data_IF_800306544592
#
_entry.id   IF_800306544592
#
_cell.length_a   1.000
_cell.length_b   1.000
_cell.length_c   1.000
_cell.angle_alpha   90.00
_cell.angle_beta   90.00
_cell.angle_gamma   90.00
#
_symmetry.space_group_name_H-M   'P 1'
#
loop_
_entity.id
_entity.type
_entity.pdbx_description
1 polymer ?
#
# COMPACT_ATOMS: atom_id res chain seq x y z
N UNK A 1 -5.62 17.91 -13.74
CA UNK A 1 -4.49 17.96 -14.34
C UNK A 1 -5.15 17.62 -15.82
N UNK A 2 -5.55 18.45 -16.41
CA UNK A 2 -6.57 19.04 -17.46
C UNK A 2 -6.01 18.50 -19.21
N UNK A 3 -6.32 17.28 -19.33
CA UNK A 3 -5.56 17.10 -21.02
C UNK A 3 -6.49 18.12 -22.12
N UNK A 4 -5.89 19.55 -22.05
CA UNK A 4 -6.59 20.48 -23.09
C UNK A 4 -5.13 20.39 -24.15
N UNK A 5 -4.53 19.91 -24.67
CA UNK A 5 -3.40 20.06 -24.99
C UNK A 5 -2.77 18.89 -26.13
N UNK A 6 -3.74 18.14 -26.07
CA UNK A 6 -3.56 17.15 -28.07
C UNK A 6 -4.49 18.07 -28.60
N UNK A 7 -4.68 18.58 -29.29
CA UNK A 7 -4.80 19.86 -30.28
C UNK A 7 -3.80 19.46 -30.92
N UNK A 8 -3.91 18.46 -31.77
CA UNK A 8 -2.38 18.27 -33.15
C UNK A 8 -3.42 18.92 -34.44
N UNK A 9 -2.90 19.81 -34.85
CA UNK A 9 -3.08 20.55 -36.08
C UNK A 9 -3.70 19.53 -37.28
N UNK A 10 -3.98 20.10 -38.15
CA UNK A 10 -4.62 19.01 -39.48
C UNK A 10 -3.29 18.34 -40.24
N UNK A 11 -2.20 17.95 -39.55
CA UNK A 11 -1.06 17.70 -40.64
C UNK A 11 -0.86 16.40 -39.93
N UNK A 12 -0.70 15.70 -41.04
CA UNK A 12 -0.31 14.20 -41.12
C UNK A 12 1.42 14.13 -41.12
N UNK A 13 1.66 12.59 -40.18
CA UNK A 13 3.21 12.39 -40.09
C UNK A 13 3.85 12.88 -38.72
N UNK A 14 2.97 12.62 -37.92
CA UNK A 14 3.67 13.14 -35.95
C UNK A 14 3.17 11.31 -35.75
N UNK A 15 4.63 10.82 -35.77
CA UNK A 15 4.45 9.48 -34.73
C UNK A 15 3.95 9.81 -33.63
N UNK A 16 2.81 9.04 -33.41
CA UNK A 16 2.27 8.61 -31.66
C UNK A 16 3.44 8.46 -30.83
N UNK A 17 4.51 7.63 -31.50
CA UNK A 17 5.42 6.48 -30.80
C UNK A 17 7.06 7.62 -30.50
N UNK A 18 6.82 9.12 -30.90
CA UNK A 18 7.66 9.86 -30.45
C UNK A 18 7.11 11.11 -28.99
N UNK A 19 5.89 10.55 -29.17
CA UNK A 19 5.32 11.20 -27.38
C UNK A 19 5.41 10.51 -25.95
N UNK A 20 5.18 9.47 -26.32
CA UNK A 20 4.73 8.16 -25.72
C UNK A 20 5.97 7.94 -24.49
N UNK A 21 5.98 8.49 -23.50
CA UNK A 21 7.32 7.94 -22.36
C UNK A 21 7.40 6.74 -22.35
N UNK A 22 9.07 5.86 -22.41
CA UNK A 22 9.34 4.56 -22.91
C UNK A 22 9.18 3.63 -21.55
N UNK A 23 7.93 4.30 -20.55
CA UNK A 23 7.20 3.26 -19.56
C UNK A 23 7.07 2.02 -19.98
N UNK A 24 6.48 0.85 -19.05
CA UNK A 24 5.87 -0.37 -19.67
C UNK A 24 4.86 -0.06 -20.23
N UNK A 25 4.04 0.97 -19.82
CA UNK A 25 2.38 1.42 -20.13
C UNK A 25 2.53 1.99 -21.45
N UNK A 26 3.37 2.91 -21.89
CA UNK A 26 3.57 3.33 -23.02
C UNK A 26 4.08 2.88 -24.16
N UNK A 27 4.33 2.01 -24.29
CA UNK A 27 4.88 0.82 -25.12
C UNK A 27 3.44 -0.20 -25.68
N UNK A 28 2.32 -0.34 -25.13
CA UNK A 28 0.97 -0.98 -25.15
C UNK A 28 0.05 0.18 -25.97
N UNK A 29 0.52 1.46 -25.43
CA UNK A 29 -0.84 2.18 -26.27
C UNK A 29 -0.09 2.29 -27.73
N UNK A 30 1.32 2.49 -27.86
CA UNK A 30 1.64 2.35 -29.49
C UNK A 30 0.88 1.15 -30.18
N UNK A 31 0.73 0.27 -29.25
CA UNK A 31 0.33 -1.06 -30.27
C UNK A 31 -1.67 -1.45 -30.39
N UNK A 32 -1.79 -0.32 -29.96
CA UNK A 32 -3.74 0.14 -30.56
C UNK A 32 -3.98 0.40 -31.78
N UNK A 33 -4.47 -0.89 -32.00
CA UNK A 33 -4.65 -0.11 -33.30
C UNK A 33 -6.29 1.19 -33.45
N UNK A 34 -5.10 2.36 -34.21
CA UNK A 34 -5.97 3.22 -34.53
C UNK A 34 -6.91 2.93 -35.80
N UNK A 35 -8.33 3.56 -35.24
CA UNK A 35 -9.55 3.54 -36.04
C UNK A 35 -9.16 4.45 -37.60
N UNK A 36 -9.55 3.69 -38.32
CA UNK A 36 -9.47 4.50 -39.94
C UNK A 36 -10.40 5.05 -40.20
N UNK A 37 -11.46 5.50 -39.31
CA UNK A 37 -12.38 6.30 -39.59
C UNK A 37 -12.39 7.08 -37.59
N UNK A 38 -12.77 8.49 -37.94
CA UNK A 38 -12.99 9.30 -37.26
C UNK A 38 -14.31 9.18 -36.55
N UNK A 39 -13.99 8.73 -35.30
CA UNK A 39 -15.14 8.61 -34.38
C UNK A 39 -14.53 9.06 -33.13
N UNK A 40 -15.59 9.86 -32.35
CA UNK A 40 -15.05 10.21 -30.80
C UNK A 40 -14.29 9.59 -30.01
N UNK A 41 -13.15 10.28 -29.39
CA UNK A 41 -12.16 9.44 -28.49
C UNK A 41 -13.14 9.48 -27.26
N UNK A 42 -13.14 8.19 -26.55
CA UNK A 42 -13.90 7.42 -25.64
C UNK A 42 -12.75 6.90 -24.02
N UNK A 43 -12.93 7.35 -22.96
CA UNK A 43 -12.26 6.85 -22.07
C UNK A 43 -12.45 4.96 -22.07
N UNK A 44 -11.00 4.68 -21.76
CA UNK A 44 -11.04 2.70 -21.85
C UNK A 44 -10.88 2.81 -20.54
N UNK A 45 -11.11 1.46 -19.85
CA UNK A 45 -10.83 0.67 -18.70
C UNK A 45 -10.50 -1.05 -18.72
N UNK A 46 -9.02 -1.28 -18.80
CA UNK A 46 -8.45 -2.53 -19.03
C UNK A 46 -8.58 -3.10 -18.26
N UNK A 47 -9.37 -2.83 -16.67
CA UNK A 47 -9.65 -3.98 -15.59
C UNK A 47 -11.06 -4.43 -16.05
N UNK A 48 -12.35 -3.92 -17.15
CA UNK A 48 -13.26 -4.77 -17.33
C UNK A 48 -13.12 -4.85 -18.83
N UNK A 49 -13.84 -6.16 -18.77
CA UNK A 49 -14.28 -6.52 -20.27
C UNK A 49 -15.11 -5.69 -21.34
N UNK A 50 -15.55 -4.75 -20.35
CA UNK A 50 -16.58 -4.12 -21.25
C UNK A 50 -16.01 -2.74 -21.34
N UNK A 51 -14.67 -2.11 -20.80
CA UNK A 51 -14.05 -1.23 -21.04
C UNK A 51 -14.44 -0.29 -19.93
N UNK A 52 -15.50 -0.35 -19.77
CA UNK A 52 -15.96 0.57 -18.56
C UNK A 52 -15.50 0.90 -17.23
N UNK A 53 -15.09 2.11 -16.82
CA UNK A 53 -14.63 2.80 -15.79
C UNK A 53 -15.97 2.24 -14.59
N UNK A 54 -15.58 1.93 -13.46
CA UNK A 54 -16.22 1.75 -12.22
C UNK A 54 -15.41 2.05 -10.79
N UNK A 55 -15.85 2.93 -9.86
CA UNK A 55 -15.19 2.88 -8.20
C UNK A 55 -14.62 1.39 -7.85
N UNK A 56 -15.93 0.45 -7.90
CA UNK A 56 -15.21 -1.18 -8.28
C UNK A 56 -14.26 -1.78 -8.42
N UNK A 57 -14.08 -1.26 -9.79
CA UNK A 57 -12.92 -2.20 -11.05
C UNK A 57 -11.78 -1.12 -10.09
N UNK A 58 -11.64 0.02 -9.99
CA UNK A 58 -10.70 0.78 -9.35
C UNK A 58 -10.34 0.58 -8.03
N UNK A 59 -11.19 0.22 -7.16
CA UNK A 59 -10.82 -0.33 -6.03
C UNK A 59 -10.30 -1.88 -5.56
N UNK A 60 -10.71 -2.34 -6.40
CA UNK A 60 -9.82 -4.03 -6.66
C UNK A 60 -8.39 -3.93 -7.21
N UNK A 61 -8.18 -3.03 -8.26
CA UNK A 61 -7.46 -2.88 -8.95
C UNK A 61 -5.74 -2.03 -7.79
N UNK A 62 -6.47 -1.23 -7.10
CA UNK A 62 -5.72 -0.67 -6.10
C UNK A 62 -5.27 -1.66 -4.83
N UNK A 63 -6.58 -2.57 -4.41
CA UNK A 63 -6.23 -3.17 -3.33
C UNK A 63 -5.55 -4.85 -3.83
N UNK A 64 -5.27 -5.23 -4.76
CA UNK A 64 -4.36 -6.04 -5.69
C UNK A 64 -5.65 -6.81 -6.02
N UNK A 65 -5.48 -7.97 -7.13
CA UNK A 65 -6.56 -8.69 -6.91
C UNK A 65 -5.89 -10.06 -6.66
N UNK A 66 -6.91 -10.26 -4.84
CA UNK A 66 -6.82 -11.04 -4.33
C UNK A 66 -5.68 -11.24 -2.82
N UNK A 67 -5.29 -10.30 -2.29
CA UNK A 67 -4.84 -10.34 -1.03
C UNK A 67 -5.99 -10.91 0.25
N UNK A 68 -6.38 -12.01 0.08
CA UNK A 68 -7.67 -13.41 1.04
C UNK A 68 -6.23 -13.14 2.84
N UNK A 69 -5.12 -13.41 2.35
CA UNK A 69 -4.54 -13.59 3.46
C UNK A 69 -4.78 -12.39 4.65
N UNK A 70 -4.32 -11.22 3.98
CA UNK A 70 -4.53 -9.98 5.10
C UNK A 70 -6.59 -10.07 5.08
N UNK A 71 -7.53 -10.08 4.94
CA UNK A 71 -8.99 -10.45 4.77
C UNK A 71 -8.75 -10.79 6.19
N UNK A 72 -8.43 -12.32 6.12
CA UNK A 72 -8.75 -13.23 7.35
C UNK A 72 -8.04 -13.19 8.56
N UNK A 73 -6.64 -12.40 8.73
CA UNK A 73 -5.91 -11.99 9.18
C UNK A 73 -6.83 -10.62 10.11
N UNK A 74 -6.83 -9.77 9.54
CA UNK A 74 -7.86 -8.80 9.58
C UNK A 74 -9.05 -9.43 11.03
N UNK A 75 -9.79 -10.15 9.56
CA UNK A 75 -11.37 -10.73 10.55
C UNK A 75 -10.99 -11.75 11.67
N UNK A 76 -9.96 -12.20 11.92
CA UNK A 76 -9.71 -13.00 12.93
C UNK A 76 -9.39 -12.04 14.21
N UNK A 77 -8.43 -11.25 13.93
CA UNK A 77 -8.48 -9.60 15.40
C UNK A 77 -9.70 -8.98 15.62
N UNK A 78 -10.95 -9.04 14.70
CA UNK A 78 -12.03 -8.05 15.37
C UNK A 78 -13.09 -9.15 15.92
N UNK A 79 -12.83 -10.66 15.11
CA UNK A 79 -13.78 -11.75 15.86
C UNK A 79 -12.91 -11.99 17.15
N UNK A 80 -12.03 -12.11 17.28
CA UNK A 80 -11.74 -12.43 19.45
C UNK A 80 -12.44 -11.62 20.20
N UNK A 81 -12.79 -13.04 20.82
CA UNK A 81 -13.15 -12.15 21.85
C UNK A 81 -12.18 -11.42 23.54
N UNK A 82 -11.29 -10.64 22.71
CA UNK A 82 -10.62 -9.92 24.02
C UNK A 82 -10.94 -8.02 23.66
N UNK A 83 -10.80 -6.94 25.07
CA UNK A 83 -11.23 -6.47 24.95
C UNK A 83 -10.73 -5.57 23.54
N UNK A 84 -11.51 -4.36 23.21
CA UNK A 84 -11.28 -3.37 21.57
C UNK A 84 -9.78 -3.00 22.21
N UNK A 85 -9.27 -2.32 23.32
CA UNK A 85 -8.07 -1.54 23.19
C UNK A 85 -7.25 -3.03 22.99
N UNK A 86 -7.02 -4.28 23.01
CA UNK A 86 -5.98 -5.14 22.84
C UNK A 86 -6.60 -5.50 21.64
N UNK A 87 -7.36 -5.45 21.15
CA UNK A 87 -7.77 -5.34 18.75
C UNK A 87 -6.80 -4.65 18.63
N UNK A 88 -7.53 -3.30 19.29
CA UNK A 88 -6.19 -2.23 18.28
C UNK A 88 -4.81 -2.52 18.96
N UNK A 89 -4.43 -2.68 19.38
CA UNK A 89 -3.10 -2.96 19.79
C UNK A 89 -2.65 -3.95 19.20
N UNK A 90 -3.19 -4.91 18.87
CA UNK A 90 -2.66 -6.41 17.84
C UNK A 90 -3.07 -5.48 16.16
N UNK A 91 -3.93 -5.21 16.11
CA UNK A 91 -3.89 -4.51 14.59
C UNK A 91 -2.88 -3.14 14.39
N UNK A 92 -2.35 -2.33 15.22
CA UNK A 92 -1.30 -1.76 14.73
C UNK A 92 -0.03 -2.27 15.11
N UNK A 93 0.37 -3.69 15.73
CA UNK A 93 1.34 -4.34 15.66
C UNK A 93 1.45 -4.87 14.26
N UNK A 94 0.40 -5.86 13.77
CA UNK A 94 0.31 -6.32 12.44
C UNK A 94 0.47 -5.70 11.40
N UNK A 95 -0.29 -4.29 11.40
CA UNK A 95 0.20 -3.68 10.67
C UNK A 95 1.74 -2.55 10.90
N UNK A 96 2.70 -2.68 11.10
CA UNK A 96 3.63 -2.10 11.87
C UNK A 96 3.45 -0.65 11.85
N UNK A 97 2.23 0.12 12.98
CA UNK A 97 1.89 1.13 12.81
C UNK A 97 2.63 1.82 14.34
N UNK A 98 3.35 1.00 14.62
CA UNK A 98 3.90 1.09 16.40
C UNK A 98 5.27 2.12 16.14
N UNK A 99 5.27 3.34 16.80
CA UNK A 99 6.19 3.95 16.34
C UNK A 99 7.56 3.70 17.52
N UNK A 100 8.14 2.52 16.72
CA UNK A 100 9.36 1.86 17.38
C UNK A 100 10.24 2.29 16.64
N UNK A 101 11.56 2.37 17.11
CA UNK A 101 13.11 3.24 16.28
C UNK A 101 13.20 2.19 15.30
N UNK A 102 13.12 1.43 15.18
CA UNK A 102 13.11 0.07 14.04
C UNK A 102 12.78 0.69 12.87
N UNK A 103 11.02 1.11 13.28
CA UNK A 103 10.56 1.50 12.10
C UNK A 103 10.28 3.14 11.98
N UNK A 104 10.93 4.26 13.14
CA UNK A 104 10.74 5.02 12.44
C UNK A 104 12.17 5.41 12.32
N UNK A 105 13.16 5.15 12.08
CA UNK A 105 14.67 5.27 11.55
C UNK A 105 14.75 5.21 9.94
N UNK A 106 13.35 4.24 9.58
CA UNK A 106 13.33 4.33 7.97
C UNK A 106 12.82 5.82 7.59
N UNK A 107 11.77 6.27 8.47
CA UNK A 107 10.56 7.55 8.22
C UNK A 107 11.74 8.89 8.57
N UNK A 108 11.98 8.87 9.51
CA UNK A 108 12.92 9.91 9.38
C UNK A 108 14.28 9.67 10.30
N UNK A 109 15.12 11.18 10.13
CA UNK A 109 16.53 10.92 10.31
C UNK A 109 16.66 10.21 12.09
N UNK A 110 16.62 9.39 13.10
CA UNK A 110 16.81 9.05 13.93
C UNK A 110 18.60 9.11 14.22
N UNK A 111 18.96 9.54 15.48
CA UNK A 111 20.82 9.08 15.49
C UNK A 111 21.11 7.66 15.86
N UNK A 112 19.90 6.81 16.96
CA UNK A 112 19.87 5.20 16.97
C UNK A 112 18.86 4.69 16.33
N UNK A 113 18.99 3.35 16.62
CA UNK A 113 17.61 2.23 16.33
C UNK A 113 17.71 1.97 17.76
N UNK A 114 18.45 1.87 18.55
CA UNK A 114 18.51 0.61 19.92
C UNK A 114 17.63 1.09 20.96
N UNK A 115 16.87 0.44 22.02
CA UNK A 115 16.46 0.58 22.39
C UNK A 115 16.30 1.50 23.87
N UNK A 116 15.71 2.33 23.84
CA UNK A 116 15.85 3.12 24.74
C UNK A 116 15.89 2.07 26.25
N UNK A 117 15.19 1.07 26.54
CA UNK A 117 14.81 0.64 27.53
C UNK A 117 15.86 -0.04 27.99
N UNK A 118 16.65 -0.84 27.07
CA UNK A 118 17.38 -1.88 27.56
C UNK A 118 19.11 -1.01 26.72
N UNK A 119 18.95 -0.49 26.02
CA UNK A 119 20.06 0.13 25.12
C UNK A 119 20.98 -0.87 24.18
N UNK A 120 20.32 -2.13 24.32
CA UNK A 120 21.92 -3.32 23.79
C UNK A 120 20.83 -3.69 22.47
N UNK A 121 19.90 -3.94 22.35
CA UNK A 121 19.22 -4.49 20.79
C UNK A 121 18.32 -3.22 20.21
N UNK A 122 18.23 -3.14 18.99
CA UNK A 122 17.37 -2.67 18.06
C UNK A 122 15.74 -2.84 18.18
N UNK A 123 15.22 -1.64 18.48
CA UNK A 123 13.95 -1.55 18.92
C UNK A 123 12.73 -2.02 18.05
N UNK A 124 12.55 -2.89 17.67
CA UNK A 124 11.33 -3.85 16.90
C UNK A 124 10.24 -3.86 18.03
N UNK A 125 8.90 -4.23 17.17
CA UNK A 125 7.85 -4.31 17.75
C UNK A 125 7.57 -5.21 18.78
N UNK A 126 8.42 -6.17 18.45
CA UNK A 126 8.54 -8.21 19.37
C UNK A 126 9.29 -7.48 20.39
N UNK A 127 10.84 -6.82 20.07
CA UNK A 127 11.34 -5.85 21.04
C UNK A 127 10.68 -5.43 22.24
N UNK A 128 9.80 -4.36 22.22
CA UNK A 128 9.51 -3.22 22.56
C UNK A 128 8.00 -3.83 23.26
N UNK A 129 7.43 -5.07 22.95
CA UNK A 129 6.41 -5.68 23.84
C UNK A 129 7.08 -6.82 24.65
N UNK A 130 7.31 -7.35 24.51
CA UNK A 130 8.17 -8.84 24.78
C UNK A 130 9.78 -9.62 24.98
N UNK A 131 10.55 -8.98 24.06
CA UNK A 131 11.70 -9.42 24.06
C UNK A 131 12.55 -8.13 25.03
N UNK A 132 12.35 -7.21 25.27
CA UNK A 132 13.01 -6.57 26.30
C UNK A 132 12.91 -7.00 27.52
N UNK A 133 14.81 -7.01 28.32
CA UNK A 133 14.06 -7.33 29.18
C UNK A 133 13.69 -6.63 30.63
N UNK A 134 13.64 -5.48 30.28
CA UNK A 134 13.03 -4.24 31.44
C UNK A 134 11.56 -4.70 31.13
N UNK A 135 10.87 -5.22 29.88
CA UNK A 135 9.22 -5.19 30.08
C UNK A 135 9.49 -6.83 30.06
N UNK A 136 9.89 -7.53 29.91
CA UNK A 136 9.85 -9.09 30.52
C UNK A 136 10.07 -8.93 31.99
N UNK A 137 10.04 -8.06 33.20
CA UNK A 137 10.10 -7.52 34.34
C UNK A 137 8.98 -7.13 34.55
N UNK A 138 8.19 -5.86 33.51
CA UNK A 138 6.85 -5.98 33.56
C UNK A 138 5.91 -7.05 33.31
N UNK A 139 5.63 -7.53 32.84
CA UNK A 139 4.92 -8.75 32.17
C UNK A 139 4.84 -9.65 33.51
N UNK A 140 6.30 -9.94 34.11
CA UNK A 140 6.12 -10.99 35.27
C UNK A 140 5.73 -10.55 36.77
N UNK A 141 5.55 -9.23 36.78
CA UNK A 141 4.79 -8.33 37.56
C UNK A 141 3.56 -7.67 37.70
N UNK A 142 3.00 -8.45 36.25
CA UNK A 142 1.57 -7.81 35.97
C UNK A 142 0.49 -9.04 36.26
N UNK A 143 -0.34 -8.71 37.25
CA UNK A 143 -0.91 -10.49 37.70
C UNK A 143 -1.84 -10.67 36.53
N UNK A 144 -1.30 -10.33 35.01
CA UNK A 144 -2.48 -10.85 33.99
C UNK A 144 -1.53 -12.61 34.10
N UNK A 145 -2.60 -13.60 34.06
CA UNK A 145 -2.12 -14.69 33.35
C UNK A 145 -1.66 -14.92 32.19
N UNK A 146 -0.49 -15.45 32.18
CA UNK A 146 -0.07 -16.22 30.88
C UNK A 146 -0.84 -17.24 29.88
#
# INVERSE_FOLDING_TARGET
MLIQSLILPHDTNIKVADFIDHTSHGIEIVRIPLSSVSSSDRRAWDLTRDGKFTTKSFYLALRGIGNNQEDKLWKGIWKSKMLYRVQMLTWKCAKNALPVRDLLSQKINISTNLCPRCQAEPETITHALLACPQIATIWSNSSLPC
#
